data_IF_028812727138
#
_entry.id   IF_028812727138
#
_cell.length_a   1.000
_cell.length_b   1.000
_cell.length_c   1.000
_cell.angle_alpha   90.00
_cell.angle_beta   90.00
_cell.angle_gamma   90.00
#
_symmetry.space_group_name_H-M   'P 1'
#
loop_
_entity.id
_entity.type
_entity.pdbx_description
1 polymer ?
#
# COMPACT_ATOMS: atom_id res chain seq x y z
N UNK A 1 17.86 6.92 -7.47
CA UNK A 1 17.63 5.75 -6.92
C UNK A 1 18.38 5.96 -5.19
N UNK A 2 17.41 5.53 -4.02
CA UNK A 2 18.09 5.55 -2.82
C UNK A 2 18.14 4.28 -2.19
N UNK A 3 19.47 3.55 -1.79
CA UNK A 3 19.65 2.35 -1.01
C UNK A 3 19.11 2.41 0.69
N UNK A 4 19.03 1.13 1.05
CA UNK A 4 18.33 1.11 2.29
C UNK A 4 19.45 1.76 2.98
N UNK A 5 20.64 1.58 2.95
CA UNK A 5 21.03 1.92 3.74
C UNK A 5 21.55 4.13 4.25
N UNK A 6 20.96 4.57 2.54
CA UNK A 6 20.98 5.85 2.60
C UNK A 6 19.86 6.16 3.03
N UNK A 7 18.63 5.76 2.73
CA UNK A 7 17.42 5.94 3.29
C UNK A 7 17.59 5.74 5.13
N UNK A 8 18.06 4.63 5.81
CA UNK A 8 18.18 4.83 7.20
C UNK A 8 19.53 5.66 7.85
N UNK A 9 20.37 6.30 6.81
CA UNK A 9 21.09 7.69 7.03
C UNK A 9 20.66 8.55 7.23
N UNK A 10 19.61 8.79 6.67
CA UNK A 10 18.72 10.51 6.21
C UNK A 10 17.95 9.93 7.67
N UNK A 11 16.87 8.96 8.00
CA UNK A 11 16.55 8.72 9.30
C UNK A 11 17.44 9.02 10.73
N UNK A 12 18.40 8.35 10.26
CA UNK A 12 19.13 8.77 11.75
C UNK A 12 19.66 10.13 11.63
N UNK A 13 19.77 11.27 10.26
CA UNK A 13 20.18 12.74 10.18
C UNK A 13 19.07 13.31 11.26
N UNK A 14 17.93 12.70 10.27
CA UNK A 14 16.39 13.51 10.96
C UNK A 14 16.16 13.36 12.51
N UNK A 15 16.65 12.02 13.12
CA UNK A 15 16.47 12.00 14.36
C UNK A 15 17.69 12.23 15.22
N UNK A 16 18.20 13.04 14.51
CA UNK A 16 19.59 13.68 15.13
C UNK A 16 20.74 12.46 16.00
N UNK A 17 20.53 10.94 15.58
CA UNK A 17 21.57 10.11 16.23
C UNK A 17 22.80 10.07 15.16
N UNK A 18 23.30 10.55 15.08
CA UNK A 18 24.78 10.61 13.97
C UNK A 18 26.14 10.58 14.83
N UNK A 19 25.80 9.96 16.06
CA UNK A 19 26.89 10.46 17.44
C UNK A 19 27.42 9.50 17.37
N UNK A 20 28.97 8.91 18.01
CA UNK A 20 29.57 7.79 18.03
C UNK A 20 29.14 6.97 19.03
N UNK A 21 28.22 7.17 20.09
CA UNK A 21 26.94 6.38 20.73
C UNK A 21 25.31 6.84 19.79
N UNK A 22 25.08 5.76 19.63
CA UNK A 22 24.01 5.89 18.92
C UNK A 22 22.83 5.34 19.52
N UNK A 23 21.82 6.21 19.93
CA UNK A 23 20.55 5.52 20.68
C UNK A 23 19.89 4.37 19.52
N UNK A 24 19.38 4.28 18.66
CA UNK A 24 18.84 3.44 17.54
C UNK A 24 19.69 2.46 16.89
N UNK A 25 19.53 1.22 17.02
CA UNK A 25 20.36 0.25 16.35
C UNK A 25 19.85 0.16 15.12
N UNK A 26 20.67 -0.17 14.05
CA UNK A 26 20.51 -0.30 12.55
C UNK A 26 19.29 -1.33 12.72
N UNK A 27 19.12 -2.66 12.94
CA UNK A 27 18.10 -3.51 13.05
C UNK A 27 16.51 -2.69 13.18
N UNK A 28 16.66 -1.91 14.65
CA UNK A 28 14.88 -1.53 14.44
C UNK A 28 14.70 -0.34 13.47
N UNK A 29 15.62 0.75 13.42
CA UNK A 29 15.65 1.28 12.15
C UNK A 29 15.01 0.82 10.83
N UNK A 30 15.87 0.01 10.45
CA UNK A 30 14.98 -0.79 9.09
C UNK A 30 13.45 -1.63 9.75
N UNK A 31 13.62 -2.06 10.40
CA UNK A 31 12.31 -2.31 11.15
C UNK A 31 11.19 -1.71 10.52
N UNK A 32 11.38 -0.43 11.13
CA UNK A 32 10.45 0.77 10.79
C UNK A 32 10.67 1.47 9.33
N UNK A 33 11.26 1.18 8.66
CA UNK A 33 11.15 1.22 7.40
C UNK A 33 10.40 0.46 6.23
N UNK A 34 10.78 -0.83 7.05
CA UNK A 34 9.98 -1.67 6.29
C UNK A 34 8.18 -1.65 6.22
N UNK A 35 8.11 -1.21 7.74
CA UNK A 35 6.83 -1.19 7.93
C UNK A 35 6.10 0.56 7.64
N UNK A 36 6.72 1.10 7.22
CA UNK A 36 6.59 2.60 6.49
C UNK A 36 6.13 2.05 5.48
N UNK A 37 7.21 1.23 4.59
CA UNK A 37 6.92 0.98 2.87
C UNK A 37 5.61 0.23 2.74
N UNK A 38 5.41 -0.72 3.71
CA UNK A 38 4.28 -1.56 3.60
C UNK A 38 2.75 -0.76 3.74
N UNK A 39 2.93 0.43 5.02
CA UNK A 39 2.20 1.42 4.91
C UNK A 39 1.85 2.30 3.82
N UNK A 40 2.94 2.59 3.24
CA UNK A 40 2.71 3.08 1.84
C UNK A 40 2.48 2.58 0.86
N UNK A 41 2.95 1.31 0.48
CA UNK A 41 2.36 0.25 -0.28
C UNK A 41 0.37 0.52 -0.05
N UNK A 42 0.25 0.03 1.25
CA UNK A 42 -1.81 0.29 1.48
C UNK A 42 -1.47 1.40 1.11
N UNK A 43 -1.23 2.43 1.03
CA UNK A 43 -2.02 3.66 1.06
C UNK A 43 -2.35 4.39 -0.82
N UNK A 44 -0.79 4.35 -0.99
CA UNK A 44 -0.32 4.69 -3.15
C UNK A 44 -0.16 3.00 -3.89
N UNK A 45 0.26 1.82 -3.24
CA UNK A 45 0.70 1.18 -4.29
C UNK A 45 1.73 1.18 -5.61
N UNK A 46 2.33 0.34 -5.89
CA UNK A 46 2.58 0.22 -7.21
C UNK A 46 1.85 -0.05 -8.88
N UNK A 47 1.62 0.98 -9.00
CA UNK A 47 0.48 0.17 -10.56
C UNK A 47 1.09 -0.69 -11.29
N UNK A 48 1.06 -2.02 -11.44
CA UNK A 48 1.57 -2.65 -11.76
C UNK A 48 0.33 -3.81 -12.71
N UNK A 49 0.60 -4.40 -14.17
CA UNK A 49 -0.09 -5.47 -14.86
C UNK A 49 0.80 -6.96 -14.74
N UNK A 50 -0.47 -7.92 -14.87
CA UNK A 50 0.21 -9.09 -15.47
C UNK A 50 -0.83 -9.52 -15.83
N UNK A 51 -0.32 -10.89 -16.94
CA UNK A 51 -0.82 -11.31 -17.61
C UNK A 51 -1.16 -12.96 -17.08
N UNK A 52 -2.11 -13.71 -17.25
CA UNK A 52 -2.37 -15.05 -16.73
C UNK A 52 -3.20 -15.68 -17.85
N UNK A 53 -2.80 -16.75 -18.03
CA UNK A 53 -3.12 -17.80 -19.72
C UNK A 53 -4.14 -18.41 -19.02
N UNK A 54 -5.77 -18.05 -19.46
CA UNK A 54 -7.02 -19.05 -19.46
C UNK A 54 -6.97 -20.27 -19.30
N UNK A 55 -7.31 -20.92 -18.91
CA UNK A 55 -7.83 -22.38 -18.82
C UNK A 55 -8.95 -22.67 -19.30
N UNK A 56 -9.85 -23.13 -20.18
CA UNK A 56 -11.11 -23.92 -20.36
C UNK A 56 -11.69 -24.26 -19.09
N UNK A 57 -12.83 -23.59 -18.45
CA UNK A 57 -13.44 -23.48 -17.34
C UNK A 57 -13.05 -23.88 -16.25
N UNK A 58 -11.72 -23.34 -15.65
CA UNK A 58 -11.29 -22.53 -15.11
C UNK A 58 -11.78 -21.18 -14.50
N UNK A 59 -11.87 -21.46 -13.34
CA UNK A 59 -12.62 -19.82 -12.61
C UNK A 59 -11.44 -19.27 -11.68
N UNK A 60 -10.33 -20.30 -11.30
CA UNK A 60 -9.36 -19.34 -10.40
C UNK A 60 -8.18 -19.22 -11.02
N UNK A 61 -7.33 -18.24 -10.80
CA UNK A 61 -5.80 -17.90 -10.98
C UNK A 61 -5.28 -17.47 -10.06
N UNK A 62 -4.05 -17.93 -9.63
CA UNK A 62 -3.06 -17.33 -8.85
C UNK A 62 -3.02 -16.06 -9.48
N UNK A 63 -2.75 -15.13 -8.67
CA UNK A 63 -2.44 -13.62 -8.54
C UNK A 63 -1.08 -13.65 -8.22
N UNK A 64 -0.16 -12.67 -8.42
CA UNK A 64 1.05 -12.42 -8.05
C UNK A 64 1.02 -12.15 -6.49
N UNK A 65 1.87 -12.64 -5.88
CA UNK A 65 2.08 -12.34 -4.24
C UNK A 65 2.41 -11.12 -3.72
N UNK A 66 2.88 -10.03 -4.71
CA UNK A 66 2.59 -8.92 -4.17
C UNK A 66 1.69 -7.90 -4.23
N UNK A 67 0.19 -8.42 -4.91
CA UNK A 67 -0.86 -7.93 -4.87
C UNK A 67 -1.48 -7.39 -4.19
N UNK A 68 -1.79 -5.73 -3.90
CA UNK A 68 -2.59 -5.04 -2.93
C UNK A 68 -4.19 -5.05 -3.10
N UNK A 69 -4.37 -4.84 -4.30
CA UNK A 69 -5.86 -4.44 -4.76
C UNK A 69 -5.93 -4.90 -6.46
N UNK A 70 -6.92 -5.14 -6.61
CA UNK A 70 -6.86 -5.53 -8.35
C UNK A 70 -7.99 -4.55 -8.62
N UNK A 71 -7.64 -3.86 -9.56
CA UNK A 71 -8.02 -2.19 -9.93
C UNK A 71 -9.24 -2.97 -11.52
N UNK A 72 -8.47 -3.50 -11.88
CA UNK A 72 -9.02 -4.19 -13.59
C UNK A 72 -8.44 -5.35 -13.80
N UNK A 73 -9.62 -6.11 -14.52
CA UNK A 73 -9.16 -7.16 -15.07
C UNK A 73 -10.11 -7.27 -16.61
N UNK A 74 -9.50 -8.26 -17.63
CA UNK A 74 -9.97 -8.00 -18.76
C UNK A 74 -9.41 -9.20 -19.35
N UNK A 75 -10.86 -10.21 -19.74
CA UNK A 75 -11.03 -11.14 -20.08
C UNK A 75 -12.82 -11.36 -20.96
N UNK A 76 -12.64 -11.44 -22.08
CA UNK A 76 -11.93 -11.90 -22.98
C UNK A 76 -11.18 -10.41 -23.10
N UNK A 77 -10.37 -10.30 -24.37
CA UNK A 77 -9.35 -9.65 -25.04
C UNK A 77 -10.40 -8.28 -25.52
N UNK A 78 -10.08 -6.90 -25.08
CA UNK A 78 -11.24 -5.93 -25.17
C UNK A 78 -12.49 -6.11 -24.35
N UNK A 79 -12.39 -6.90 -23.30
CA UNK A 79 -13.62 -6.46 -22.54
C UNK A 79 -13.65 -6.68 -21.11
N UNK A 80 -13.50 -5.73 -20.68
CA UNK A 80 -13.41 -5.50 -19.14
C UNK A 80 -14.65 -6.07 -18.05
N UNK A 81 -13.90 -7.05 -17.06
CA UNK A 81 -14.83 -7.38 -15.94
C UNK A 81 -15.20 -6.65 -15.21
N UNK A 82 -16.40 -6.79 -14.38
CA UNK A 82 -16.86 -6.00 -13.48
C UNK A 82 -16.55 -6.26 -12.19
N UNK A 83 -15.90 -6.08 -11.43
CA UNK A 83 -15.81 -6.34 -9.66
C UNK A 83 -17.25 -6.92 -8.98
N UNK A 84 -16.90 -8.25 -8.84
CA UNK A 84 -18.24 -8.47 -7.60
C UNK A 84 -17.62 -8.97 -6.17
N UNK A 85 -17.74 -7.77 -5.47
CA UNK A 85 -17.44 -8.35 -4.15
C UNK A 85 -17.98 -9.85 -3.15
N UNK A 86 -17.60 -10.70 -3.40
CA UNK A 86 -18.21 -11.80 -2.62
C UNK A 86 -19.22 -11.11 -1.17
N UNK A 87 -20.24 -11.49 -1.52
CA UNK A 87 -21.46 -11.40 -0.39
C UNK A 87 -21.26 -12.22 0.99
N UNK A 88 -20.07 -12.50 1.43
CA UNK A 88 -19.22 -12.85 2.64
C UNK A 88 -20.25 -12.39 3.92
N UNK A 89 -21.25 -12.11 3.74
CA UNK A 89 -22.15 -12.36 4.87
C UNK A 89 -21.72 -10.86 5.73
N UNK A 90 -21.03 -10.04 5.27
CA UNK A 90 -20.65 -8.34 6.34
C UNK A 90 -21.17 -7.68 5.28
N UNK A 91 -21.78 -7.07 5.89
CA UNK A 91 -23.09 -5.81 5.54
C UNK A 91 -22.17 -4.73 4.83
N UNK A 92 -21.90 -4.41 3.74
CA UNK A 92 -21.16 -3.08 2.77
C UNK A 92 -22.13 -1.44 3.34
N UNK A 93 -21.60 -0.54 4.41
CA UNK A 93 -22.37 0.53 4.54
C UNK A 93 -23.09 0.85 3.18
N UNK A 94 -24.43 1.10 3.47
CA UNK A 94 -25.59 1.38 2.84
C UNK A 94 -25.30 2.65 1.35
N UNK A 95 -24.29 3.12 1.98
CA UNK A 95 -23.50 4.16 0.45
C UNK A 95 -23.23 3.29 -0.64
N UNK A 96 -23.01 2.04 -0.59
CA UNK A 96 -22.71 1.33 -1.77
C UNK A 96 -24.01 0.84 -2.62
N UNK A 97 -24.69 0.80 -1.86
CA UNK A 97 -26.23 0.44 -2.51
C UNK A 97 -26.69 1.24 -3.34
N UNK A 98 -26.08 2.35 -3.28
CA UNK A 98 -26.90 3.99 -4.44
C UNK A 98 -26.16 3.82 -5.39
N UNK A 99 -25.21 3.16 -5.84
CA UNK A 99 -24.46 2.83 -7.38
C UNK A 99 -25.07 2.26 -7.84
N UNK A 100 -26.50 2.55 -8.49
CA UNK A 100 -27.04 1.50 -9.55
C UNK A 100 -27.06 -0.29 -9.50
N UNK A 101 -27.70 -1.19 -8.56
CA UNK A 101 -27.44 -2.10 -8.58
C UNK A 101 -27.83 -2.37 -9.95
N UNK A 102 -26.60 -2.80 -11.06
CA UNK A 102 -26.53 -3.76 -12.18
C UNK A 102 -27.32 -4.98 -11.95
N UNK A 103 -28.47 -4.65 -12.34
CA UNK A 103 -29.25 -6.30 -12.47
C UNK A 103 -28.41 -7.04 -12.93
N UNK A 104 -28.93 -8.04 -12.31
CA UNK A 104 -28.37 -9.73 -12.83
C UNK A 104 -28.72 -10.34 -13.99
N UNK A 105 -27.90 -9.87 -15.14
CA UNK A 105 -27.93 -10.30 -16.55
C UNK A 105 -27.02 -10.65 -16.86
N UNK A 106 -26.16 -11.48 -17.48
CA UNK A 106 -25.30 -12.48 -17.44
C UNK A 106 -23.62 -11.50 -17.93
N UNK A 107 -23.64 -11.15 -16.81
CA UNK A 107 -22.20 -10.05 -16.87
C UNK A 107 -21.22 -11.22 -17.04
N UNK A 108 -19.81 -10.59 -17.29
CA UNK A 108 -18.35 -11.12 -16.91
C UNK A 108 -17.94 -10.27 -16.16
N UNK A 109 -18.10 -10.84 -14.72
CA UNK A 109 -17.39 -10.14 -13.94
C UNK A 109 -16.21 -11.44 -12.94
N UNK A 110 -15.90 -10.80 -11.78
CA UNK A 110 -14.45 -11.53 -11.24
C UNK A 110 -14.48 -10.96 -9.72
N UNK A 111 -14.34 -11.70 -9.21
CA UNK A 111 -13.91 -11.58 -7.20
C UNK A 111 -12.48 -11.83 -7.29
N UNK A 112 -11.87 -11.85 -6.14
CA UNK A 112 -10.65 -11.56 -5.69
C UNK A 112 -10.61 -11.89 -4.28
N UNK A 113 -10.03 -13.12 -3.91
CA UNK A 113 -10.27 -14.34 -2.99
C UNK A 113 -8.71 -15.12 -2.58
N UNK A 114 -8.08 -15.04 -1.27
CA UNK A 114 -7.42 -16.04 -0.74
C UNK A 114 -6.32 -15.72 -1.94
N UNK A 115 -6.02 -14.75 -2.41
CA UNK A 115 -4.90 -14.06 -3.48
C UNK A 115 -5.26 -15.16 -4.95
N UNK A 116 -6.17 -15.47 -5.02
CA UNK A 116 -7.10 -15.65 -6.19
C UNK A 116 -7.86 -14.87 -7.21
N UNK A 117 -7.47 -14.82 -8.44
CA UNK A 117 -8.59 -14.21 -9.42
C UNK A 117 -9.65 -15.02 -9.93
N UNK A 118 -11.09 -15.02 -9.06
CA UNK A 118 -11.85 -16.34 -9.23
C UNK A 118 -12.87 -14.68 -10.69
N UNK A 119 -12.76 -15.42 -11.67
CA UNK A 119 -14.07 -15.28 -12.96
C UNK A 119 -15.20 -16.45 -13.32
N UNK A 120 -16.24 -15.13 -13.88
CA UNK A 120 -17.82 -15.64 -13.65
C UNK A 120 -17.89 -15.32 -14.62
N UNK A 121 -18.35 -15.59 -15.91
CA UNK A 121 -18.27 -17.04 -15.98
C UNK A 121 -16.50 -17.20 -16.46
N UNK A 122 -16.55 -18.61 -15.87
CA UNK A 122 -15.16 -19.34 -16.08
C UNK A 122 -14.90 -19.47 -17.67
N UNK A 123 -13.39 -19.11 -18.37
CA UNK A 123 -13.13 -18.68 -19.24
C UNK A 123 -13.38 -20.20 -20.24
N UNK A 124 -14.05 -19.67 -21.26
CA UNK A 124 -14.73 -21.19 -22.70
C UNK A 124 -13.12 -21.76 -23.34
N UNK A 125 -12.32 -20.89 -23.42
CA UNK A 125 -11.42 -21.49 -24.12
C UNK A 125 -9.81 -21.17 -23.47
N UNK A 126 -9.09 -22.04 -23.68
CA UNK A 126 -7.14 -22.16 -23.22
C UNK A 126 -6.54 -21.03 -23.71
N UNK A 127 -5.73 -20.35 -23.23
CA UNK A 127 -4.70 -19.53 -23.97
C UNK A 127 -4.68 -18.19 -24.38
N UNK A 128 -6.01 -17.97 -24.15
CA UNK A 128 -6.00 -16.39 -24.05
C UNK A 128 -5.66 -15.38 -22.84
N UNK A 129 -5.15 -14.27 -22.89
CA UNK A 129 -4.59 -13.49 -21.88
C UNK A 129 -5.69 -12.98 -20.93
N UNK A 130 -5.93 -13.00 -19.84
CA UNK A 130 -6.39 -12.58 -18.53
C UNK A 130 -5.50 -11.48 -18.36
N UNK A 131 -5.55 -10.29 -18.78
CA UNK A 131 -5.33 -9.03 -18.74
C UNK A 131 -5.18 -8.39 -16.89
N UNK A 132 -4.54 -8.60 -16.08
CA UNK A 132 -4.99 -7.55 -14.40
C UNK A 132 -4.19 -6.59 -14.78
N UNK A 133 -4.62 -5.57 -14.00
CA UNK A 133 -3.84 -4.44 -13.58
C UNK A 133 -4.43 -4.14 -12.56
N UNK A 134 -3.30 -4.19 -11.34
CA UNK A 134 -3.26 -4.16 -9.91
C UNK A 134 -2.22 -3.25 -9.24
N UNK A 135 -2.56 -2.47 -7.94
CA UNK A 135 -1.60 -2.28 -7.13
C UNK A 135 -0.44 -3.12 -6.30
N UNK A 136 0.22 -2.91 -6.62
CA UNK A 136 1.47 -3.83 -6.10
C UNK A 136 1.97 -3.58 -4.47
N UNK A 137 2.44 -4.09 -3.67
CA UNK A 137 3.04 -3.87 -2.68
C UNK A 137 4.93 -3.31 -2.91
N UNK A 138 4.94 -2.57 -2.34
CA UNK A 138 6.75 -1.97 -2.73
C UNK A 138 7.34 -3.22 -2.13
N UNK A 139 8.44 -3.63 -2.86
CA UNK A 139 9.68 -4.70 -2.53
C UNK A 139 10.30 -4.65 -0.93
N UNK A 140 10.66 -5.18 -0.55
CA UNK A 140 11.28 -4.79 1.17
C UNK A 140 12.61 -5.43 0.78
N UNK A 141 13.79 -3.71 0.75
CA UNK A 141 14.74 -4.41 0.74
C UNK A 141 15.54 -4.96 1.79
N UNK A 142 16.30 -6.41 1.62
CA UNK A 142 16.94 -7.11 2.49
C UNK A 142 18.32 -7.22 2.90
N UNK A 143 18.94 -6.14 2.05
CA UNK A 143 20.36 -5.73 2.21
C UNK A 143 20.17 -4.17 2.60
N UNK A 144 21.88 -3.65 2.67
CA UNK A 144 21.97 -2.68 2.91
C UNK A 144 22.20 -1.82 1.61
N UNK A 145 22.60 -2.14 0.73
CA UNK A 145 22.58 -1.96 -0.86
C UNK A 145 21.11 -1.92 -1.83
N UNK A 146 20.15 -2.48 -1.23
CA UNK A 146 19.27 -2.91 -1.66
C UNK A 146 18.31 -1.68 -1.73
N UNK A 147 18.11 -1.20 -3.46
CA UNK A 147 16.90 -0.05 -3.78
C UNK A 147 15.92 -0.31 -3.64
N UNK A 148 15.44 0.98 -2.95
CA UNK A 148 14.18 1.54 -2.93
C UNK A 148 13.27 1.01 -4.41
N UNK A 149 12.21 0.56 -4.57
CA UNK A 149 11.10 1.00 -5.19
C UNK A 149 10.65 2.05 -5.27
N UNK A 150 10.88 2.71 -4.68
CA UNK A 150 9.59 4.11 -4.34
C UNK A 150 10.29 4.89 -5.23
N UNK A 151 8.80 5.86 -5.50
CA UNK A 151 9.73 6.99 -6.56
C UNK A 151 10.37 8.06 -5.58
N UNK A 152 10.91 8.47 -5.98
CA UNK A 152 11.99 9.52 -5.05
C UNK A 152 10.92 10.97 -4.41
N UNK A 153 9.65 11.39 -5.38
CA UNK A 153 8.92 11.83 -4.11
C UNK A 153 7.99 11.28 -3.36
N UNK A 154 8.03 10.14 -3.16
CA UNK A 154 7.30 9.44 -2.23
C UNK A 154 8.39 9.03 -1.10
N UNK A 155 9.80 8.82 -1.40
CA UNK A 155 10.76 8.74 0.04
C UNK A 155 10.54 9.53 1.05
N UNK A 156 10.35 10.52 1.07
CA UNK A 156 9.58 11.35 2.34
C UNK A 156 8.66 10.98 3.70
N UNK A 157 7.58 10.24 2.63
CA UNK A 157 6.82 9.72 3.51
C UNK A 157 7.27 8.61 4.04
N UNK A 158 7.92 7.57 3.51
CA UNK A 158 8.76 6.93 4.32
C UNK A 158 9.65 7.36 5.46
N UNK A 159 10.57 8.11 4.91
CA UNK A 159 11.30 8.66 5.95
C UNK A 159 10.85 9.18 7.34
N UNK A 160 9.55 10.36 7.38
CA UNK A 160 8.58 10.61 8.08
C UNK A 160 7.86 9.67 8.79
N UNK A 161 7.45 9.02 8.01
CA UNK A 161 6.77 7.94 8.95
C UNK A 161 7.70 7.01 9.25
N UNK A 162 8.61 6.35 9.68
CA UNK A 162 9.48 5.85 10.10
C UNK A 162 9.96 6.70 11.30
N UNK A 163 10.60 7.91 10.84
CA UNK A 163 10.48 9.08 12.37
C UNK A 163 9.52 8.99 13.15
N UNK A 164 8.10 9.15 12.82
CA UNK A 164 7.18 9.19 13.43
C UNK A 164 7.11 7.10 14.81
N UNK A 165 7.61 6.26 13.93
CA UNK A 165 7.36 5.19 14.85
C UNK A 165 8.64 5.15 15.34
N UNK A 166 9.80 5.82 15.59
CA UNK A 166 10.88 6.25 16.60
C UNK A 166 10.46 6.79 17.43
N UNK A 167 9.69 8.25 16.98
CA UNK A 167 9.11 9.02 18.53
C UNK A 167 8.48 8.56 19.19
N UNK A 168 7.19 7.73 18.41
CA UNK A 168 6.06 6.69 19.16
C UNK A 168 6.99 5.54 20.18
N UNK A 169 7.81 5.28 19.92
CA UNK A 169 8.63 4.19 20.44
C UNK A 169 8.85 4.33 21.90
N UNK A 170 9.84 6.16 21.47
CA UNK A 170 10.38 6.99 23.23
C UNK A 170 9.55 6.83 23.65
N UNK A 171 7.94 7.45 23.28
CA UNK A 171 6.72 8.05 24.20
C UNK A 171 6.38 7.03 24.44
N UNK A 172 6.43 5.58 24.38
CA UNK A 172 5.82 4.31 25.08
C UNK A 172 6.97 4.05 26.11
N UNK A 173 8.05 3.88 26.12
CA UNK A 173 9.14 3.90 26.71
C UNK A 173 9.30 5.30 27.80
N UNK A 174 8.91 5.96 27.60
CA UNK A 174 8.88 7.07 28.64
C UNK A 174 7.63 6.93 29.60
N UNK A 175 6.75 6.57 28.52
CA UNK A 175 5.09 6.52 29.46
C UNK A 175 5.39 5.69 30.39
N UNK A 176 6.11 3.89 29.80
CA UNK A 176 6.48 3.27 30.98
C UNK A 176 6.88 3.60 32.45
N UNK A 177 8.22 4.63 32.20
CA UNK A 177 8.85 4.92 33.22
C UNK A 177 8.19 5.95 34.19
N UNK A 178 7.18 7.05 33.26
CA UNK A 178 6.64 7.60 34.31
C UNK A 178 5.77 7.14 35.29
N UNK A 179 5.25 5.86 34.72
CA UNK A 179 4.51 5.35 35.66
C UNK A 179 4.96 4.76 37.37
N UNK A 180 6.34 5.27 36.92
CA UNK A 180 6.87 4.38 38.45
C UNK A 180 7.52 5.62 38.95
N UNK A 181 7.56 6.75 38.06
CA UNK A 181 8.73 7.92 38.30
C UNK A 181 7.66 9.50 37.71
N UNK A 182 6.96 9.68 38.58
CA UNK A 182 5.87 10.51 37.78
C UNK A 182 6.34 11.87 37.74
N UNK A 183 7.37 12.26 37.93
CA UNK A 183 8.02 13.62 37.21
C UNK A 183 9.14 13.81 36.24
N UNK A 184 9.69 12.80 35.86
CA UNK A 184 10.40 12.56 34.24
C UNK A 184 10.35 13.09 33.06
N UNK A 185 10.78 14.03 32.48
CA UNK A 185 10.67 14.24 31.31
C UNK A 185 9.67 14.71 30.48
N UNK A 186 9.98 15.50 29.27
CA UNK A 186 8.99 15.79 28.35
C UNK A 186 8.64 14.36 27.29
N UNK A 187 7.31 14.15 27.25
CA UNK A 187 6.82 13.00 26.37
C UNK A 187 7.49 13.49 24.77
N UNK A 188 8.08 12.45 23.84
CA UNK A 188 7.89 13.17 22.43
C UNK A 188 6.67 12.40 21.87
N UNK A 189 5.70 12.35 22.22
CA UNK A 189 4.39 12.28 21.52
C UNK A 189 3.87 12.86 20.34
N UNK A 190 4.31 14.58 21.09
CA UNK A 190 4.33 15.69 20.19
C UNK A 190 4.83 15.70 18.81
N UNK A 191 5.58 15.24 18.69
CA UNK A 191 6.86 15.13 17.74
C UNK A 191 6.30 14.08 16.91
N UNK A 192 5.75 13.00 17.39
CA UNK A 192 5.52 11.55 16.32
C UNK A 192 4.38 12.15 16.01
N UNK A 193 3.21 12.83 16.33
CA UNK A 193 2.04 13.20 15.72
C UNK A 193 2.53 13.85 14.46
N UNK A 194 3.42 14.77 14.63
CA UNK A 194 3.90 15.76 13.95
C UNK A 194 4.75 15.41 12.43
N UNK A 195 5.20 14.20 12.39
CA UNK A 195 6.03 13.25 11.75
C UNK A 195 4.88 12.72 10.74
N UNK A 196 3.61 11.80 11.69
CA UNK A 196 3.13 10.85 11.30
C UNK A 196 1.93 12.17 10.20
N UNK A 197 1.50 13.31 10.56
CA UNK A 197 1.09 14.33 9.84
C UNK A 197 1.41 14.76 8.79
N UNK A 198 3.10 14.68 8.34
CA UNK A 198 3.70 14.94 7.43
C UNK A 198 3.46 14.06 6.33
N UNK A 199 4.13 12.37 6.62
CA UNK A 199 3.75 11.58 6.00
C UNK A 199 2.38 10.98 5.55
N UNK A 200 1.05 11.82 6.12
CA UNK A 200 0.15 11.55 5.76
C UNK A 200 -0.65 12.75 4.71
N UNK A 201 0.17 13.65 4.77
CA UNK A 201 0.30 14.90 3.81
C UNK A 201 0.73 14.67 2.43
N UNK A 202 1.81 14.04 2.56
CA UNK A 202 2.15 13.53 1.16
C UNK A 202 0.92 12.60 0.61
N UNK A 203 1.11 11.70 1.30
CA UNK A 203 0.17 10.52 0.52
C UNK A 203 -1.29 11.30 0.10
N UNK A 204 -2.08 12.22 1.19
CA UNK A 204 -3.24 12.86 0.71
C UNK A 204 -2.83 13.69 -0.57
N UNK A 205 -1.76 14.35 -0.54
CA UNK A 205 -1.10 15.38 -1.36
C UNK A 205 -1.49 13.96 -2.88
N UNK A 206 -1.00 13.14 -3.05
CA UNK A 206 -0.88 12.60 -3.69
C UNK A 206 -1.87 11.21 -4.27
N UNK A 207 -2.69 10.90 -3.93
CA UNK A 207 -4.44 10.75 -4.01
C UNK A 207 -5.34 12.26 -4.60
N UNK A 208 -5.10 13.20 -3.88
CA UNK A 208 -5.77 14.03 -5.21
C UNK A 208 -5.12 14.50 -5.91
N UNK A 209 -4.15 14.32 -6.58
CA UNK A 209 -3.52 14.82 -7.81
C UNK A 209 -3.91 13.55 -8.45
N UNK A 210 -4.08 12.69 -7.91
CA UNK A 210 -4.89 11.07 -9.22
C UNK A 210 -6.68 11.46 -9.57
N UNK A 211 -7.13 12.11 -8.43
CA UNK A 211 -8.80 11.83 -8.82
C UNK A 211 -9.01 13.40 -9.73
N UNK A 212 -8.14 14.31 -9.73
CA UNK A 212 -7.87 15.56 -10.70
C UNK A 212 -7.87 15.46 -12.02
N UNK A 213 -6.89 14.33 -12.28
CA UNK A 213 -6.71 13.87 -13.66
C UNK A 213 -7.99 13.43 -14.43
N UNK A 214 -9.01 13.48 -13.92
CA UNK A 214 -10.25 13.06 -14.87
C UNK A 214 -10.37 13.91 -16.24
N UNK A 215 -10.27 13.36 -17.25
CA UNK A 215 -9.54 13.96 -18.33
C UNK A 215 -11.49 14.40 -18.87
N UNK A 216 -11.60 16.01 -18.76
CA UNK A 216 -12.66 16.71 -19.23
C UNK A 216 -12.41 16.53 -20.81
N UNK A 217 -13.29 15.43 -21.28
CA UNK A 217 -13.47 14.98 -23.01
C UNK A 217 -14.21 15.83 -23.05
N UNK A 218 -13.57 17.08 -23.98
CA UNK A 218 -14.12 17.91 -24.52
C UNK A 218 -15.00 17.80 -25.69
N UNK A 219 -16.19 17.27 -25.76
CA UNK A 219 -17.48 17.45 -27.30
C UNK A 219 -16.67 17.98 -28.26
N UNK A 220 -15.69 17.76 -29.03
CA UNK A 220 -15.98 18.83 -30.35
C UNK A 220 -17.48 18.50 -31.34
#
# INVERSE_FOLDING_TARGET
MTTRAALRTRVRAELNDLGTTRLWPDERLNAWLVESLRWLGRELGLEQAASLTSVAAQASYALPTDVVEVTRVEHPTGVFRLPIAHAGGDIAPAAALDSGVATRDSGLVYDVYGGQLILSPAPDRAGEAIAVRYRGAYAEPTADAGVLDVPLRDEDAVLFSACARACEWLAMDEGKRQRFERQRGASPAAVAREYDGEARAIVRQRRARVASRRLVIRNE
#
